data_IF_478253606812
#
_entry.id   IF_478253606812
#
_cell.length_a   1.000
_cell.length_b   1.000
_cell.length_c   1.000
_cell.angle_alpha   90.00
_cell.angle_beta   90.00
_cell.angle_gamma   90.00
#
_symmetry.space_group_name_H-M   'P 1'
#
loop_
_entity.id
_entity.type
_entity.pdbx_description
1 polymer ?
#
# COMPACT_ATOMS: atom_id res chain seq x y z
N UNK A 1 -26.65 25.20 2.53
CA UNK A 1 -26.89 26.27 2.75
C UNK A 1 -25.50 26.94 2.82
N UNK A 2 -24.52 26.79 2.77
CA UNK A 2 -23.40 27.21 3.07
C UNK A 2 -22.41 27.75 1.72
N UNK A 3 -22.92 26.80 0.65
CA UNK A 3 -22.49 26.58 -0.82
C UNK A 3 -23.33 27.99 -1.09
N UNK A 4 -24.94 27.59 -0.87
CA UNK A 4 -25.33 28.70 -1.70
C UNK A 4 -25.06 30.26 -1.38
N UNK A 5 -24.82 30.61 0.10
CA UNK A 5 -24.35 31.79 0.57
C UNK A 5 -23.17 31.77 -0.59
N UNK A 6 -22.12 31.24 0.00
CA UNK A 6 -20.19 31.01 -1.48
C UNK A 6 -20.83 31.86 -2.76
N UNK A 7 -21.90 31.22 -2.98
CA UNK A 7 -22.24 30.84 -4.82
C UNK A 7 -22.84 32.95 -4.80
N UNK A 8 -23.34 33.33 -4.37
CA UNK A 8 -23.89 34.91 -4.21
C UNK A 8 -22.78 35.47 -3.52
N UNK A 9 -21.43 35.05 -3.55
CA UNK A 9 -20.81 36.38 -2.58
C UNK A 9 -20.52 36.60 -0.92
N UNK A 10 -21.51 35.93 -0.32
CA UNK A 10 -21.86 35.77 0.91
C UNK A 10 -20.86 35.32 2.06
N UNK A 11 -19.83 36.01 2.55
CA UNK A 11 -18.98 35.42 3.09
C UNK A 11 -20.12 34.23 4.39
N UNK A 12 -18.89 32.84 4.99
CA UNK A 12 -19.80 32.43 6.08
C UNK A 12 -18.48 32.02 6.52
N UNK A 13 -18.38 32.51 8.10
CA UNK A 13 -16.97 31.88 9.55
C UNK A 13 -17.28 30.33 9.56
N UNK A 14 -16.12 29.49 8.65
CA UNK A 14 -15.93 28.19 8.46
C UNK A 14 -16.11 27.29 7.46
N UNK A 15 -16.59 28.29 6.53
CA UNK A 15 -16.83 28.02 4.84
C UNK A 15 -15.51 27.01 4.67
N UNK A 16 -15.61 26.01 4.13
CA UNK A 16 -14.06 25.01 3.56
C UNK A 16 -14.23 24.97 1.85
N UNK A 17 -13.93 25.85 1.08
CA UNK A 17 -13.52 26.15 -0.39
C UNK A 17 -13.39 24.81 -1.17
N UNK A 18 -12.37 23.51 -0.14
CA UNK A 18 -12.33 22.84 -0.70
C UNK A 18 -13.13 21.59 -0.88
N UNK A 19 -14.48 21.49 -0.07
CA UNK A 19 -15.17 20.39 -0.07
C UNK A 19 -16.76 20.65 -0.51
N UNK A 20 -16.58 21.95 -1.15
CA UNK A 20 -17.79 22.57 -1.43
C UNK A 20 -18.28 22.34 -2.93
N UNK A 21 -16.81 21.81 -4.02
CA UNK A 21 -17.74 21.75 -5.65
C UNK A 21 -17.75 19.89 -5.36
N UNK A 22 -19.13 19.52 -4.87
CA UNK A 22 -19.07 18.37 -4.35
C UNK A 22 -19.83 17.69 -6.11
N UNK A 23 -20.16 18.40 -6.46
CA UNK A 23 -20.38 17.37 -8.17
C UNK A 23 -19.13 17.28 -9.04
N UNK A 24 -18.45 17.96 -8.87
CA UNK A 24 -16.58 17.97 -9.27
C UNK A 24 -16.56 18.70 -10.62
N UNK A 25 -17.37 19.54 -11.41
CA UNK A 25 -17.48 20.16 -12.27
C UNK A 25 -16.15 21.44 -12.03
N UNK A 26 -16.17 21.68 -11.49
CA UNK A 26 -14.63 22.89 -10.86
C UNK A 26 -15.35 24.01 -10.81
N UNK A 27 -16.67 24.32 -10.78
CA UNK A 27 -17.41 25.57 -10.31
C UNK A 27 -18.43 25.40 -9.21
N UNK A 28 -18.20 26.31 -7.84
CA UNK A 28 -18.80 26.07 -6.55
C UNK A 28 -20.32 26.68 -6.54
N UNK A 29 -21.48 26.16 -7.21
CA UNK A 29 -22.75 26.74 -7.44
C UNK A 29 -23.78 26.52 -7.36
N UNK A 30 -24.70 26.80 -7.43
CA UNK A 30 -26.02 25.96 -7.21
C UNK A 30 -26.57 24.42 -7.26
N UNK A 31 -25.65 24.14 -8.12
CA UNK A 31 -25.53 22.60 -8.95
C UNK A 31 -24.66 21.51 -7.43
N UNK A 32 -24.08 22.21 -6.77
CA UNK A 32 -23.36 21.67 -5.91
C UNK A 32 -24.53 21.99 -4.71
N UNK A 33 -25.14 22.57 -4.15
CA UNK A 33 -25.82 22.35 -3.33
C UNK A 33 -27.03 21.64 -3.35
N UNK A 34 -27.45 21.45 -4.64
CA UNK A 34 -28.56 21.09 -5.00
C UNK A 34 -28.13 18.97 -5.09
N UNK A 35 -26.88 18.80 -5.28
CA UNK A 35 -26.48 17.65 -5.19
C UNK A 35 -26.08 17.04 -3.37
N UNK A 36 -25.60 18.28 -3.06
CA UNK A 36 -25.87 17.89 -1.50
C UNK A 36 -27.13 17.67 -0.98
N UNK A 37 -28.12 18.83 -1.15
CA UNK A 37 -29.41 18.35 -0.98
C UNK A 37 -30.13 17.04 -1.05
N UNK A 38 -30.08 16.71 -2.74
CA UNK A 38 -30.24 15.45 -2.95
C UNK A 38 -29.74 14.03 -2.37
N UNK A 39 -28.35 14.66 -1.91
CA UNK A 39 -27.43 13.31 -1.32
C UNK A 39 -28.66 13.60 0.53
N UNK A 40 -28.53 14.66 0.99
CA UNK A 40 -29.43 14.59 2.52
C UNK A 40 -30.57 14.35 2.32
N UNK A 41 -31.46 14.30 1.41
CA UNK A 41 -32.64 12.84 1.53
C UNK A 41 -32.76 12.11 1.29
N UNK A 42 -31.82 11.68 0.38
CA UNK A 42 -31.74 10.26 0.61
C UNK A 42 -32.02 9.94 -1.28
N UNK A 43 -32.53 10.94 -2.09
CA UNK A 43 -32.51 10.84 -3.62
C UNK A 43 -30.93 10.79 -4.36
N UNK A 44 -29.98 11.24 -4.00
CA UNK A 44 -29.00 10.28 -4.56
C UNK A 44 -27.47 10.04 -3.67
N UNK A 45 -27.10 9.59 -3.83
CA UNK A 45 -25.37 8.97 -3.47
C UNK A 45 -24.39 10.45 -3.61
N UNK A 46 -23.65 10.53 -2.68
CA UNK A 46 -22.02 10.73 -3.28
C UNK A 46 -21.31 10.02 -4.24
N UNK A 47 -20.93 10.87 -5.43
CA UNK A 47 -19.92 9.67 -6.38
C UNK A 47 -18.65 10.28 -5.78
N UNK A 48 -17.99 9.36 -4.76
CA UNK A 48 -17.12 9.71 -4.30
C UNK A 48 -15.88 9.48 -5.01
N UNK A 49 -16.26 8.49 -6.23
CA UNK A 49 -15.28 8.04 -7.17
C UNK A 49 -13.92 9.23 -7.41
N UNK A 50 -12.80 8.41 -7.27
CA UNK A 50 -11.44 9.07 -7.38
C UNK A 50 -11.14 9.25 -8.98
N UNK A 51 -10.80 10.90 -9.20
CA UNK A 51 -10.58 11.45 -10.46
C UNK A 51 -9.55 11.51 -10.67
N UNK A 52 -8.58 11.45 -9.31
CA UNK A 52 -7.02 12.23 -9.82
C UNK A 52 -6.06 10.88 -9.63
N UNK A 53 -4.67 10.71 -9.88
CA UNK A 53 -3.84 9.68 -9.13
C UNK A 53 -3.88 10.30 -7.43
N UNK A 54 -3.51 11.28 -6.71
CA UNK A 54 -3.81 11.65 -6.16
C UNK A 54 -4.89 11.35 -4.77
N UNK A 55 -6.28 11.79 -5.60
CA UNK A 55 -7.12 10.94 -4.77
C UNK A 55 -7.32 9.26 -4.93
N UNK A 56 -7.13 8.86 -5.76
CA UNK A 56 -6.53 7.38 -5.65
C UNK A 56 -6.30 7.26 -4.69
N UNK A 57 -4.58 7.57 -4.63
CA UNK A 57 -3.97 7.22 -3.47
C UNK A 57 -3.99 7.55 -2.09
N UNK A 58 -4.77 8.67 -1.83
CA UNK A 58 -5.11 9.20 -0.78
C UNK A 58 -6.80 7.82 -0.28
N UNK A 59 -7.70 7.42 -1.39
CA UNK A 59 -8.29 6.94 -0.71
C UNK A 59 -7.81 5.53 -0.43
N UNK A 60 -6.52 4.89 -1.12
CA UNK A 60 -6.14 3.73 -0.72
C UNK A 60 -5.77 3.90 0.37
N UNK A 61 -5.04 4.84 1.02
CA UNK A 61 -4.33 4.88 2.07
C UNK A 61 -5.31 5.18 3.49
N UNK A 62 -6.27 5.64 3.17
CA UNK A 62 -7.57 5.74 3.77
C UNK A 62 -7.94 4.60 3.78
N UNK A 63 -8.77 3.51 3.03
CA UNK A 63 -9.34 2.59 3.43
C UNK A 63 -8.42 1.68 3.73
N UNK A 64 -6.97 1.52 3.92
CA UNK A 64 -5.79 0.64 4.56
C UNK A 64 -5.87 0.64 6.08
N UNK A 65 -5.84 2.39 6.54
CA UNK A 65 -6.25 2.94 7.93
C UNK A 65 -7.39 2.72 8.36
N UNK A 66 -8.72 2.37 7.79
CA UNK A 66 -9.63 2.17 7.94
C UNK A 66 -10.23 0.59 8.37
N UNK A 67 -9.26 -0.31 7.64
CA UNK A 67 -9.33 -1.85 8.05
C UNK A 67 -7.91 -2.00 8.98
N UNK A 68 -7.14 -1.78 8.95
CA UNK A 68 -6.46 -1.57 10.61
C UNK A 68 -7.06 -1.47 11.82
N UNK A 69 -7.62 -0.35 11.56
CA UNK A 69 -8.61 0.06 12.26
C UNK A 69 -9.94 -0.63 13.31
N UNK A 70 -10.10 -1.93 12.16
CA UNK A 70 -11.80 -2.24 12.50
C UNK A 70 -11.54 -3.87 12.43
N UNK A 71 -10.58 -4.16 11.19
CA UNK A 71 -10.50 -5.79 11.39
C UNK A 71 -10.38 -6.54 12.56
N UNK A 72 -11.23 -8.05 12.75
CA UNK A 72 -10.97 -8.46 13.73
C UNK A 72 -10.08 -9.59 13.20
N UNK A 73 -9.76 -10.39 11.87
CA UNK A 73 -8.89 -11.09 12.18
C UNK A 73 -8.42 -10.81 10.64
N UNK A 74 -7.10 -11.36 10.21
CA UNK A 74 -6.45 -11.53 9.12
C UNK A 74 -5.88 -12.84 8.76
N UNK A 75 -5.64 -13.13 7.48
CA UNK A 75 -5.49 -14.18 7.09
C UNK A 75 -4.26 -13.65 5.82
N UNK A 76 -2.87 -14.24 6.03
CA UNK A 76 -2.25 -14.11 5.18
C UNK A 76 -1.53 -15.29 4.66
N UNK A 77 -0.70 -15.11 3.40
CA UNK A 77 -0.58 -16.20 2.65
C UNK A 77 0.76 -15.14 2.16
N UNK A 78 2.46 -15.73 2.42
CA UNK A 78 3.55 -15.08 1.58
C UNK A 78 3.95 -16.52 1.10
N UNK A 79 4.21 -16.02 -0.38
CA UNK A 79 5.17 -16.74 -1.16
C UNK A 79 6.61 -16.36 -1.75
N UNK A 80 7.73 -16.83 -1.87
CA UNK A 80 8.63 -16.69 -2.74
C UNK A 80 9.29 -17.62 -3.06
N UNK A 81 9.65 -17.04 -5.05
CA UNK A 81 10.53 -17.66 -5.73
C UNK A 81 11.66 -17.28 -6.36
N UNK A 82 13.02 -17.38 -5.85
CA UNK A 82 14.02 -17.03 -6.25
C UNK A 82 15.11 -17.70 -6.94
N UNK A 83 15.82 -17.17 -7.78
CA UNK A 83 17.53 -17.42 -7.89
C UNK A 83 18.40 -17.16 -6.87
N UNK A 84 18.72 -17.82 -6.03
CA UNK A 84 19.85 -17.54 -5.37
C UNK A 84 21.30 -17.94 -5.85
N UNK A 85 22.35 -17.04 -5.53
CA UNK A 85 23.81 -17.39 -6.11
C UNK A 85 24.56 -17.23 -4.78
N UNK A 86 25.89 -17.80 -4.44
CA UNK A 86 26.90 -18.22 -3.41
C UNK A 86 27.62 -18.34 -3.85
N UNK A 87 28.50 -17.13 -4.47
CA UNK A 87 30.12 -17.43 -5.14
C UNK A 87 30.31 -17.79 -6.49
N UNK A 88 29.19 -17.61 -6.89
CA UNK A 88 28.88 -18.77 -8.72
C UNK A 88 28.46 -19.64 -8.14
N UNK A 89 27.74 -20.51 -7.18
CA UNK A 89 26.82 -21.57 -6.91
C UNK A 89 25.43 -21.04 -7.13
N UNK A 90 24.68 -21.88 -7.73
CA UNK A 90 23.31 -20.96 -8.11
C UNK A 90 22.38 -22.10 -7.32
N UNK A 91 21.50 -21.85 -6.60
CA UNK A 91 20.10 -22.31 -6.36
C UNK A 91 19.01 -21.48 -6.70
N UNK A 92 17.69 -22.63 -6.96
CA UNK A 92 16.21 -22.01 -6.92
C UNK A 92 16.19 -22.31 -5.92
N UNK A 93 15.21 -21.58 -5.47
CA UNK A 93 14.28 -21.45 -4.14
C UNK A 93 12.75 -21.23 -4.56
N UNK A 94 12.07 -21.95 -4.18
CA UNK A 94 10.48 -21.59 -4.15
C UNK A 94 10.17 -22.07 -2.90
N UNK A 95 9.40 -21.32 -2.04
CA UNK A 95 8.68 -22.27 -0.54
C UNK A 95 7.13 -22.41 -1.30
N UNK A 96 7.11 -23.33 -0.26
CA UNK A 96 5.61 -23.83 -0.44
C UNK A 96 5.16 -22.28 0.53
N UNK A 97 4.12 -21.72 0.05
CA UNK A 97 3.22 -20.68 0.78
C UNK A 97 3.21 -20.89 2.08
N UNK A 98 3.71 -19.93 3.19
CA UNK A 98 3.13 -20.10 4.19
C UNK A 98 2.08 -19.34 4.87
N UNK A 99 1.40 -19.89 5.49
CA UNK A 99 -0.11 -19.05 6.19
C UNK A 99 0.13 -18.80 7.40
N UNK A 100 -0.40 -17.75 7.51
CA UNK A 100 -0.65 -17.30 8.55
C UNK A 100 -1.76 -16.62 9.25
N UNK A 101 -2.25 -16.71 10.27
CA UNK A 101 -3.84 -16.14 10.87
C UNK A 101 -3.33 -15.65 11.86
N UNK A 102 -4.47 -14.06 12.32
CA UNK A 102 -3.91 -13.32 13.59
C UNK A 102 -5.96 -12.78 13.61
N UNK A 103 -5.95 -12.98 15.27
CA UNK A 103 -7.46 -12.50 15.45
C UNK A 103 -7.37 -11.43 16.39
N UNK A 104 -8.16 -10.55 16.04
CA UNK A 104 -7.71 -8.96 16.99
C UNK A 104 -8.97 -9.03 18.10
N UNK A 105 -8.60 -8.76 19.31
CA UNK A 105 -9.38 -8.18 20.46
C UNK A 105 -9.56 -7.16 20.61
N UNK A 106 -9.72 -5.83 20.78
CA UNK A 106 -9.75 -3.96 20.82
C UNK A 106 -8.45 -3.99 20.07
N UNK A 107 -8.23 -4.48 18.75
CA UNK A 107 -6.99 -3.55 17.59
C UNK A 107 -5.98 -4.49 17.85
N UNK A 108 -5.84 -5.79 19.00
CA UNK A 108 -4.64 -6.12 19.06
C UNK A 108 -4.79 -7.52 19.20
N UNK A 109 -3.97 -8.53 18.83
CA UNK A 109 -3.89 -10.24 18.50
C UNK A 109 -2.85 -10.36 20.20
N UNK A 110 -2.84 -11.64 20.21
CA UNK A 110 -2.56 -12.44 21.35
C UNK A 110 -0.79 -12.06 22.08
N UNK A 111 0.32 -11.18 21.00
CA UNK A 111 1.13 -10.43 20.90
C UNK A 111 1.40 -8.85 21.45
N UNK A 112 -0.07 -8.28 21.57
CA UNK A 112 0.05 -7.42 21.49
C UNK A 112 0.24 -6.46 20.27
N UNK A 113 0.67 -6.77 19.24
CA UNK A 113 0.61 -6.55 17.57
C UNK A 113 -0.40 -5.93 17.43
N UNK A 114 -0.94 -4.47 17.08
CA UNK A 114 -1.74 -3.91 15.86
C UNK A 114 -2.24 -4.70 15.04
N UNK A 115 -3.02 -4.63 13.93
CA UNK A 115 -3.57 -4.97 12.57
C UNK A 115 -2.51 -4.59 11.60
N UNK A 116 -1.84 -3.40 11.87
CA UNK A 116 -0.97 -2.98 11.04
C UNK A 116 0.03 -2.95 10.85
N UNK A 117 0.74 -4.15 11.98
CA UNK A 117 2.01 -4.84 12.05
C UNK A 117 1.74 -5.83 10.52
N UNK A 118 0.84 -6.32 10.13
CA UNK A 118 0.67 -7.60 9.60
C UNK A 118 0.47 -6.82 7.73
N UNK A 119 0.01 -5.40 7.51
CA UNK A 119 0.51 -4.91 6.08
C UNK A 119 1.67 -4.01 6.48
N UNK A 120 1.66 -3.38 5.18
CA UNK A 120 2.07 -2.26 4.66
C UNK A 120 2.07 -0.91 5.31
N UNK A 121 3.13 -0.17 5.06
CA UNK A 121 2.40 1.33 5.87
C UNK A 121 1.40 1.92 4.63
N UNK A 122 0.56 2.97 5.05
CA UNK A 122 -0.39 3.94 4.71
C UNK A 122 0.17 4.92 4.18
N UNK A 123 1.67 5.31 3.42
CA UNK A 123 2.28 6.67 3.54
C UNK A 123 2.60 6.76 1.75
N UNK A 124 2.03 6.01 0.67
CA UNK A 124 1.93 6.50 -0.55
C UNK A 124 1.85 7.67 -1.08
N UNK A 125 2.76 8.27 -1.79
CA UNK A 125 1.89 9.46 -2.43
C UNK A 125 2.00 9.40 -4.20
N UNK A 126 1.58 9.84 -4.60
CA UNK A 126 1.28 9.82 -6.59
C UNK A 126 3.03 9.88 -6.61
N UNK A 127 3.94 10.55 -6.29
CA UNK A 127 5.32 10.70 -6.98
C UNK A 127 6.18 9.66 -6.59
N UNK A 128 5.68 8.50 -5.92
CA UNK A 128 5.81 7.44 -5.60
C UNK A 128 5.36 5.88 -6.73
N UNK A 129 4.70 6.69 -7.27
CA UNK A 129 4.12 5.39 -8.25
C UNK A 129 4.57 5.40 -9.81
N UNK A 130 5.10 4.45 -9.91
CA UNK A 130 4.81 4.52 -11.75
C UNK A 130 3.51 4.49 -12.07
N UNK A 131 2.57 4.18 -12.24
CA UNK A 131 1.05 3.91 -12.31
C UNK A 131 0.01 3.46 -11.45
N UNK A 132 -1.03 3.95 -11.44
CA UNK A 132 -1.98 3.65 -10.64
C UNK A 132 -3.53 3.55 -11.32
N UNK A 133 -4.53 2.86 -10.96
CA UNK A 133 -5.56 2.81 -11.42
C UNK A 133 -6.56 2.17 -10.38
N UNK A 134 -7.94 2.99 -10.68
CA UNK A 134 -8.90 2.83 -10.17
C UNK A 134 -10.03 2.01 -10.80
N UNK A 135 -11.26 0.87 -10.24
CA UNK A 135 -11.98 0.41 -10.71
C UNK A 135 -13.18 0.15 -10.32
N UNK A 136 -14.33 0.94 -10.06
CA UNK A 136 -15.47 0.81 -9.77
C UNK A 136 -16.20 -0.47 -10.30
N UNK A 137 -16.29 -1.34 -9.42
CA UNK A 137 -17.31 -2.53 -9.18
C UNK A 137 -18.69 -2.48 -8.86
N UNK A 138 -19.71 -2.87 -8.62
CA UNK A 138 -21.19 -3.01 -8.62
C UNK A 138 -21.16 -2.95 -7.29
N UNK A 139 -20.55 -3.51 -6.30
CA UNK A 139 -20.47 -3.45 -4.96
C UNK A 139 -18.55 -3.97 -4.50
N UNK A 140 -17.87 -3.40 -5.10
CA UNK A 140 -16.65 -2.78 -4.27
C UNK A 140 -16.08 -2.11 -5.20
N UNK A 141 -14.32 -1.28 -4.91
CA UNK A 141 -13.61 -1.05 -5.74
C UNK A 141 -12.04 -1.86 -5.83
N UNK A 142 -11.63 -2.00 -6.89
CA UNK A 142 -10.26 -2.69 -6.68
C UNK A 142 -9.43 -1.06 -7.41
N UNK A 143 -8.24 -1.35 -6.42
CA UNK A 143 -6.93 -0.31 -6.67
C UNK A 143 -5.80 -1.16 -7.47
N UNK A 144 -5.28 -0.30 -8.38
CA UNK A 144 -4.21 -1.08 -8.93
C UNK A 144 -2.56 -0.08 -8.73
N UNK A 145 -1.82 -0.42 -8.60
CA UNK A 145 -1.16 0.90 -8.57
C UNK A 145 0.27 -0.17 -8.44
N UNK A 146 1.47 0.50 -9.13
CA UNK A 146 2.86 0.17 -9.29
C UNK A 146 3.90 1.38 -8.90
N UNK A 147 4.60 0.54 -7.82
CA UNK A 147 5.77 1.60 -7.43
C UNK A 147 6.91 1.62 -8.28
N UNK A 148 7.50 2.80 -8.18
CA UNK A 148 8.46 3.12 -8.97
C UNK A 148 9.33 2.44 -8.43
N UNK A 149 10.47 1.87 -9.54
CA UNK A 149 11.92 0.75 -9.22
C UNK A 149 12.71 2.13 -8.43
N UNK A 150 13.26 1.65 -7.68
CA UNK A 150 14.28 1.70 -6.29
C UNK A 150 15.12 0.72 -6.30
N UNK A 151 16.50 1.45 -6.32
CA UNK A 151 17.69 0.85 -5.47
C UNK A 151 18.44 1.24 -4.47
N UNK A 152 18.22 0.34 -3.34
CA UNK A 152 18.16 0.67 -1.82
C UNK A 152 19.63 0.01 -1.59
N UNK A 153 20.86 0.75 -0.93
CA UNK A 153 21.84 0.21 -0.35
C UNK A 153 21.79 -0.56 0.68
N UNK A 154 22.61 -1.74 1.31
CA UNK A 154 21.81 -1.95 2.53
C UNK A 154 22.16 -1.99 3.72
N UNK A 155 22.87 -0.33 3.75
CA UNK A 155 22.69 0.68 4.63
C UNK A 155 22.08 1.33 5.21
N UNK A 156 20.99 1.41 4.14
CA UNK A 156 19.71 2.18 4.25
C UNK A 156 18.52 1.93 4.21
N UNK A 157 17.30 2.94 4.47
CA UNK A 157 15.81 2.50 4.69
C UNK A 157 15.92 2.64 3.00
N UNK A 158 15.01 1.68 2.77
CA UNK A 158 13.48 1.83 1.49
C UNK A 158 13.01 3.27 1.83
N UNK A 159 13.12 4.22 0.71
CA UNK A 159 11.58 5.44 0.59
C UNK A 159 10.55 4.84 0.12
N UNK A 160 10.85 4.10 -0.95
CA UNK A 160 9.62 3.56 -1.40
C UNK A 160 8.31 2.65 -1.70
N UNK A 161 9.24 1.57 -0.85
CA UNK A 161 8.75 -0.02 -0.55
C UNK A 161 8.38 -0.03 0.89
N UNK A 162 8.88 0.67 1.33
CA UNK A 162 8.83 1.28 3.30
C UNK A 162 7.38 1.91 3.18
N UNK A 163 6.99 3.00 2.01
CA UNK A 163 5.53 3.32 1.97
C UNK A 163 4.56 2.63 2.18
N UNK A 164 5.08 1.01 1.33
CA UNK A 164 3.59 0.81 0.43
C UNK A 164 4.04 -0.56 0.27
N UNK A 165 4.91 -0.71 0.15
CA UNK A 165 5.39 -2.49 -0.34
C UNK A 165 6.01 -3.13 0.86
N UNK A 166 6.83 -4.04 1.02
CA UNK A 166 7.15 -4.88 2.28
C UNK A 166 9.19 -4.62 1.57
N UNK A 167 9.61 -3.89 1.96
CA UNK A 167 11.20 -3.93 2.17
C UNK A 167 11.93 -5.23 3.06
N UNK A 168 13.50 -5.67 2.02
CA UNK A 168 13.72 -6.96 2.53
C UNK A 168 14.52 -6.46 3.75
N UNK A 169 14.64 -7.04 4.97
CA UNK A 169 15.24 -7.16 6.45
C UNK A 169 16.71 -7.90 6.30
N UNK A 170 16.56 -9.14 5.42
CA UNK A 170 17.76 -10.10 5.62
C UNK A 170 17.54 -10.86 4.06
N UNK A 171 18.95 -11.35 3.73
CA UNK A 171 18.78 -12.29 2.61
C UNK A 171 18.33 -14.31 2.96
N UNK A 172 17.89 -14.48 1.70
CA UNK A 172 17.52 -15.83 1.83
C UNK A 172 18.20 -17.12 2.52
N UNK A 173 19.43 -16.72 2.60
CA UNK A 173 20.33 -17.11 3.38
C UNK A 173 20.03 -17.17 4.83
N UNK A 174 19.52 -16.07 5.99
CA UNK A 174 19.11 -15.65 6.96
C UNK A 174 19.87 -14.85 7.25
N UNK A 175 20.71 -14.30 6.68
CA UNK A 175 21.86 -13.15 6.91
C UNK A 175 20.97 -11.99 7.16
N UNK A 176 21.06 -10.80 8.26
CA UNK A 176 20.02 -9.43 8.05
C UNK A 176 21.00 -8.85 6.94
N UNK A 177 20.47 -7.96 6.05
CA UNK A 177 21.01 -7.17 5.75
C UNK A 177 22.03 -5.80 6.20
N UNK A 178 21.81 -5.83 7.48
CA UNK A 178 22.64 -4.91 7.94
C UNK A 178 23.75 -5.36 8.23
N UNK A 179 23.99 -7.03 8.74
CA UNK A 179 25.16 -7.29 8.95
C UNK A 179 26.46 -7.86 7.42
N UNK A 180 25.53 -7.91 6.18
CA UNK A 180 26.61 -7.24 4.84
C UNK A 180 27.70 -6.69 5.01
N UNK A 181 28.66 -6.47 4.39
CA UNK A 181 30.18 -5.47 4.45
C UNK A 181 29.25 -4.34 3.48
N UNK A 182 28.79 -4.61 2.44
CA UNK A 182 28.53 -3.97 1.54
C UNK A 182 27.18 -4.66 0.08
N UNK A 183 26.42 -3.87 -0.22
CA UNK A 183 25.36 -4.78 -1.35
C UNK A 183 24.51 -3.62 -1.52
N UNK A 184 23.59 -3.88 -2.11
CA UNK A 184 22.07 -3.23 -2.69
C UNK A 184 20.96 -4.06 -3.28
N UNK A 185 19.66 -3.90 -2.72
CA UNK A 185 18.63 -4.31 -3.61
C UNK A 185 17.95 -3.39 -4.67
N UNK A 186 17.83 -4.11 -5.72
CA UNK A 186 16.57 -3.11 -6.97
C UNK A 186 15.57 -3.86 -6.57
N UNK A 187 14.02 -3.12 -5.97
CA UNK A 187 12.75 -3.12 -6.69
C UNK A 187 12.47 -2.71 -8.23
N UNK A 188 12.23 -3.63 -9.00
CA UNK A 188 12.01 -3.25 -10.03
C UNK A 188 10.26 -2.49 -10.51
N UNK A 189 9.88 -2.78 -9.32
CA UNK A 189 8.50 -1.91 -10.05
C UNK A 189 7.37 -2.89 -8.99
N UNK A 190 7.22 -2.84 -7.63
CA UNK A 190 6.51 -3.56 -6.60
C UNK A 190 5.07 -3.22 -6.82
N UNK A 191 4.04 -4.20 -7.36
CA UNK A 191 2.78 -4.19 -7.65
C UNK A 191 1.92 -4.16 -6.51
N UNK A 192 1.00 -3.47 -6.06
CA UNK A 192 -0.14 -3.16 -5.09
C UNK A 192 -1.39 -3.98 -5.93
N UNK A 193 -2.46 -4.65 -5.57
CA UNK A 193 -3.95 -4.63 -5.79
C UNK A 193 -4.67 -4.64 -4.74
N UNK A 194 -5.52 -4.03 -4.53
CA UNK A 194 -6.58 -4.12 -2.99
C UNK A 194 -7.89 -3.71 -3.69
N UNK A 195 -8.46 -4.93 -3.23
CA UNK A 195 -10.18 -5.25 -2.97
C UNK A 195 -10.55 -4.52 -1.81
N UNK A 196 -11.87 -3.37 -2.01
CA UNK A 196 -12.10 -2.20 -1.03
C UNK A 196 -13.91 -2.31 -0.87
N UNK A 197 -14.10 -2.73 -0.19
CA UNK A 197 -15.45 -2.96 0.36
C UNK A 197 -16.59 -1.64 0.26
N UNK A 198 -17.37 -1.63 -0.21
CA UNK A 198 -18.83 -0.38 0.31
C UNK A 198 -18.48 0.19 1.57
N UNK A 199 -17.61 0.14 2.43
CA UNK A 199 -17.88 0.78 3.68
C UNK A 199 -16.54 1.20 3.77
N UNK A 200 -15.67 1.02 2.60
CA UNK A 200 -14.09 1.94 2.23
C UNK A 200 -13.22 0.72 3.56
N UNK A 201 -13.24 -0.78 3.38
CA UNK A 201 -12.14 -1.03 3.93
C UNK A 201 -11.73 -2.21 2.63
N UNK A 202 -10.01 -2.25 2.90
CA UNK A 202 -9.59 -3.48 1.95
C UNK A 202 -10.20 -4.56 2.43
N UNK A 203 -10.44 -5.53 1.80
CA UNK A 203 -11.21 -6.90 2.39
C UNK A 203 -10.11 -8.04 1.55
N UNK A 204 -9.35 -7.57 0.69
CA UNK A 204 -8.35 -8.43 0.09
C UNK A 204 -6.70 -7.41 -0.68
N UNK A 205 -5.89 -7.64 -0.10
CA UNK A 205 -4.96 -6.89 -0.28
C UNK A 205 -3.50 -8.08 -1.06
N UNK A 206 -3.07 -7.66 -2.00
CA UNK A 206 -1.95 -8.40 -2.93
C UNK A 206 -0.64 -7.38 -3.07
N UNK A 207 0.56 -7.68 -2.31
CA UNK A 207 1.34 -6.79 -3.08
C UNK A 207 2.70 -8.12 -3.32
N UNK A 208 3.01 -7.85 -4.93
CA UNK A 208 3.93 -8.27 -5.28
C UNK A 208 5.77 -7.38 -5.44
N UNK A 209 6.29 -8.35 -4.91
CA UNK A 209 7.91 -7.36 -4.82
C UNK A 209 8.79 -7.83 -5.39
N UNK A 210 8.49 -7.67 -6.90
CA UNK A 210 10.23 -7.84 -7.67
C UNK A 210 11.38 -7.62 -7.63
N UNK A 211 12.52 -7.84 -7.01
CA UNK A 211 13.70 -7.92 -6.76
C UNK A 211 14.93 -8.35 -7.52
N UNK A 212 15.74 -7.54 -7.48
CA UNK A 212 17.54 -8.11 -7.51
C UNK A 212 18.50 -7.67 -7.21
N UNK A 213 19.35 -8.45 -6.28
CA UNK A 213 19.71 -7.87 -5.23
C UNK A 213 21.52 -8.35 -5.09
N UNK A 214 22.49 -7.72 -4.80
CA UNK A 214 23.76 -8.19 -4.72
C UNK A 214 24.63 -7.84 -3.40
N UNK A 215 24.52 -8.76 -2.48
CA UNK A 215 25.34 -8.67 -1.65
C UNK A 215 27.04 -9.37 -1.22
N UNK A 216 27.61 -8.57 -0.27
CA UNK A 216 28.76 -8.77 -0.32
C UNK A 216 29.45 -9.18 1.10
N UNK A 217 29.76 -10.24 2.15
CA UNK A 217 30.55 -9.98 3.25
C UNK A 217 32.11 -10.21 3.16
N UNK A 218 32.61 -9.59 3.74
CA UNK A 218 34.10 -9.41 3.75
C UNK A 218 34.19 -10.33 5.37
N UNK A 219 35.21 -11.38 4.65
CA UNK A 219 35.54 -12.61 6.06
C UNK A 219 37.16 -11.89 6.47
N UNK A 220 36.96 -12.31 7.42
CA UNK A 220 38.13 -11.90 8.49
C UNK A 220 39.65 -12.80 7.88
N UNK A 221 39.60 -13.35 6.49
CA UNK A 221 40.68 -13.71 5.90
C UNK A 221 41.23 -12.65 4.90
N UNK A 222 40.29 -11.39 4.87
CA UNK A 222 40.40 -10.83 4.04
C UNK A 222 39.43 -11.49 2.17
N UNK A 223 38.76 -12.58 2.18
CA UNK A 223 38.02 -13.02 1.30
C UNK A 223 36.44 -11.89 1.04
N UNK A 224 36.10 -12.15 0.37
CA UNK A 224 34.96 -11.01 -0.18
C UNK A 224 33.78 -12.32 -0.53
N UNK A 225 32.88 -13.17 0.18
CA UNK A 225 31.93 -13.56 -0.10
C UNK A 225 30.68 -13.16 -1.02
N UNK A 226 30.62 -13.22 -2.59
CA UNK A 226 29.25 -12.65 -2.97
C UNK A 226 28.10 -13.12 -3.11
N UNK A 227 26.86 -12.91 -2.28
CA UNK A 227 25.52 -13.07 -2.68
C UNK A 227 24.62 -12.42 -3.99
N UNK A 228 23.94 -13.31 -5.01
CA UNK A 228 23.00 -12.39 -5.68
C UNK A 228 21.85 -12.98 -5.56
N UNK A 229 20.49 -12.46 -5.17
CA UNK A 229 19.54 -12.57 -5.58
C UNK A 229 18.46 -12.15 -6.84
N UNK A 230 17.63 -12.90 -7.37
CA UNK A 230 16.86 -12.51 -7.95
C UNK A 230 15.32 -13.20 -8.27
N UNK A 231 14.15 -12.49 -7.64
CA UNK A 231 13.30 -13.35 -7.39
C UNK A 231 12.06 -12.32 -7.10
N UNK A 232 10.74 -12.52 -7.10
CA UNK A 232 9.54 -12.02 -6.77
C UNK A 232 9.03 -12.68 -5.01
N UNK A 233 9.04 -12.11 -4.29
CA UNK A 233 7.93 -12.24 -2.89
C UNK A 233 6.51 -11.39 -3.41
N UNK A 234 5.78 -12.54 -2.82
CA UNK A 234 4.01 -12.64 -2.72
C UNK A 234 3.44 -12.46 -1.57
N UNK A 235 2.93 -11.75 -1.35
CA UNK A 235 2.11 -11.02 -0.08
C UNK A 235 0.44 -11.35 -0.06
N UNK A 236 0.03 -11.73 0.50
CA UNK A 236 -1.65 -11.82 -0.02
C UNK A 236 -2.51 -11.92 1.63
N UNK A 237 -2.91 -10.95 2.02
CA UNK A 237 -3.92 -11.05 2.76
C UNK A 237 -5.25 -10.65 2.51
N UNK A 238 -6.22 -11.42 3.00
CA UNK A 238 -7.83 -11.25 3.84
C UNK A 238 -8.12 -10.70 5.00
N UNK A 239 -8.83 -9.61 4.71
CA UNK A 239 -9.36 -9.23 6.64
C UNK A 239 -10.36 -9.27 6.50
N UNK A 240 -11.47 -9.51 7.75
CA UNK A 240 -12.57 -9.85 8.18
C UNK A 240 -13.10 -8.68 9.23
N UNK A 241 -14.20 -8.25 9.23
CA UNK A 241 -14.78 -7.19 10.13
C UNK A 241 -16.07 -7.68 10.74
#
# INVERSE_FOLDING_TARGET
LSVLKYSVGISEKGFIKANADVNKDGSINSADALKILKVSVGLETMDDTPTSEKEIVDFYNTALNKTYSQAKKVRIVTDEVCTYTFNGEKTVFGSDPIETEAEFVNGLDEDDFPVSAYGPDTKLTQNMLNSVAFIKNSNSYEIRMVIKPEKVDVKKDSVYNAAGGFPFESSIDGTELKDYTSGSVTYTGTEIKAVIDNSGRVTELTVKTPYDSVFNMKQKNGKTDKTTEKGTSTYIAKFSF
#
